data_IF_390584626090
#
_entry.id   IF_390584626090
#
_cell.length_a   1.000
_cell.length_b   1.000
_cell.length_c   1.000
_cell.angle_alpha   90.00
_cell.angle_beta   90.00
_cell.angle_gamma   90.00
#
_symmetry.space_group_name_H-M   'P 1'
#
loop_
_entity.id
_entity.type
_entity.pdbx_description
1 polymer ?
#
# COMPACT_ATOMS: atom_id res chain seq x y z
N UNK A 1 -25.47 20.37 1.59
CA UNK A 1 -26.49 19.42 0.75
C UNK A 1 -25.70 20.10 -0.56
N UNK A 2 -24.71 18.61 -0.86
CA UNK A 2 -24.04 19.38 -2.54
C UNK A 2 -25.03 18.08 -3.38
N UNK A 3 -25.40 18.55 -4.56
CA UNK A 3 -26.11 17.65 -5.39
C UNK A 3 -24.81 16.66 -5.92
N UNK A 4 -25.15 15.51 -5.59
CA UNK A 4 -24.67 14.22 -6.65
C UNK A 4 -24.94 13.97 -7.93
N UNK A 5 -23.38 15.05 -8.75
CA UNK A 5 -23.90 15.16 -10.08
C UNK A 5 -23.26 13.75 -10.27
N UNK A 6 -23.96 13.08 -10.84
CA UNK A 6 -23.00 11.38 -11.37
C UNK A 6 -22.07 11.59 -12.76
N UNK A 7 -20.91 11.22 -12.45
CA UNK A 7 -19.73 11.90 -13.51
C UNK A 7 -19.60 10.40 -14.23
N UNK A 8 -20.49 10.60 -15.39
CA UNK A 8 -20.35 9.29 -16.25
C UNK A 8 -19.18 9.42 -17.18
N UNK A 9 -17.63 8.73 -16.47
CA UNK A 9 -16.70 8.34 -17.53
C UNK A 9 -16.96 7.53 -18.68
N UNK A 10 -17.15 7.81 -19.71
CA UNK A 10 -17.47 6.59 -20.69
C UNK A 10 -15.56 6.63 -21.28
N UNK A 11 -15.00 5.46 -20.22
CA UNK A 11 -13.79 4.80 -20.65
C UNK A 11 -14.48 3.30 -20.85
N UNK A 12 -14.39 3.36 -21.45
CA UNK A 12 -14.44 1.88 -22.85
C UNK A 12 -13.26 0.86 -22.27
N UNK A 13 -12.76 0.34 -20.99
CA UNK A 13 -11.35 -0.13 -20.64
C UNK A 13 -12.14 -1.43 -19.59
N UNK A 14 -13.21 -1.94 -20.33
CA UNK A 14 -13.51 -3.56 -19.53
C UNK A 14 -12.80 -4.83 -19.92
N UNK A 15 -11.92 -4.63 -20.63
CA UNK A 15 -11.12 -6.02 -21.25
C UNK A 15 -9.96 -6.14 -20.34
N UNK A 16 -9.48 -4.94 -20.19
CA UNK A 16 -7.77 -5.43 -19.52
C UNK A 16 -7.66 -4.90 -17.70
N UNK A 17 -8.63 -4.87 -17.25
CA UNK A 17 -8.17 -4.26 -15.41
C UNK A 17 -8.03 -5.99 -14.64
N UNK A 18 -6.85 -5.43 -14.18
CA UNK A 18 -6.21 -6.61 -13.34
C UNK A 18 -7.07 -6.60 -11.75
N UNK A 19 -7.20 -5.27 -11.72
CA UNK A 19 -8.17 -5.03 -9.82
C UNK A 19 -9.21 -4.65 -10.13
N UNK A 20 -10.31 -5.31 -10.06
CA UNK A 20 -12.16 -4.43 -9.60
C UNK A 20 -12.23 -4.55 -8.98
N UNK A 21 -12.66 -3.64 -8.10
CA UNK A 21 -13.65 -2.89 -6.87
C UNK A 21 -14.97 -2.99 -7.07
N UNK A 22 -15.87 -3.21 -6.35
CA UNK A 22 -17.33 -3.24 -6.47
C UNK A 22 -18.25 -2.83 -5.16
N UNK A 23 -18.21 -1.51 -4.93
CA UNK A 23 -19.24 -0.83 -3.74
C UNK A 23 -18.22 -1.63 -2.83
N UNK A 24 -16.90 -1.39 -2.07
CA UNK A 24 -16.22 -2.27 -0.97
C UNK A 24 -16.20 -0.93 -0.05
N UNK A 25 -16.75 -2.08 0.99
CA UNK A 25 -17.23 -1.20 2.26
C UNK A 25 -16.61 -2.16 3.43
N UNK A 26 -15.95 -1.66 4.28
CA UNK A 26 -15.06 -1.98 5.56
C UNK A 26 -15.05 -1.33 6.74
N UNK A 27 -16.33 -1.94 7.83
CA UNK A 27 -16.32 -1.71 9.55
C UNK A 27 -15.22 -2.52 10.38
N UNK A 28 -15.33 -1.64 11.40
CA UNK A 28 -14.38 -1.83 12.68
C UNK A 28 -15.20 -1.85 13.83
N UNK A 29 -15.27 -2.83 14.30
CA UNK A 29 -15.98 -1.92 16.08
C UNK A 29 -15.38 -1.69 16.71
N UNK A 30 -15.95 -0.06 17.23
CA UNK A 30 -15.23 0.57 18.24
C UNK A 30 -16.24 0.62 19.70
N UNK A 31 -15.28 0.20 20.19
CA UNK A 31 -15.42 -0.27 21.99
C UNK A 31 -15.82 1.17 22.66
N UNK A 32 -16.60 1.98 22.48
CA UNK A 32 -17.13 3.14 23.16
C UNK A 32 -16.58 3.28 24.82
N UNK A 33 -17.07 2.95 25.49
CA UNK A 33 -16.55 2.92 27.00
C UNK A 33 -16.63 1.45 27.64
N UNK A 34 -15.10 1.54 28.47
CA UNK A 34 -15.08 0.55 29.01
C UNK A 34 -15.64 0.71 30.92
N UNK A 35 -16.96 0.57 30.98
CA UNK A 35 -17.64 1.13 31.88
C UNK A 35 -18.60 -0.04 32.51
N UNK A 36 -17.80 -0.76 33.59
CA UNK A 36 -18.27 -2.07 34.50
C UNK A 36 -19.31 -2.24 34.81
N UNK A 37 -20.31 -1.74 34.50
CA UNK A 37 -21.90 -1.63 34.56
C UNK A 37 -22.58 -1.34 33.41
N UNK A 38 -22.29 -1.13 32.24
CA UNK A 38 -23.46 -1.03 31.31
C UNK A 38 -22.50 -1.82 29.66
N UNK A 39 -23.83 -2.32 29.65
CA UNK A 39 -23.48 -3.05 27.88
C UNK A 39 -22.86 -2.53 26.93
N UNK A 40 -21.52 -2.86 26.74
CA UNK A 40 -20.57 -2.44 26.14
C UNK A 40 -21.73 -1.90 24.45
N UNK A 41 -21.40 -0.42 24.32
CA UNK A 41 -22.29 -0.07 23.26
C UNK A 41 -20.88 -0.36 21.93
N UNK A 42 -21.07 -0.88 21.21
CA UNK A 42 -20.76 -1.07 19.80
C UNK A 42 -21.07 -0.14 19.21
N UNK A 43 -20.29 0.86 18.65
CA UNK A 43 -20.17 1.63 17.87
C UNK A 43 -19.45 1.05 16.12
N UNK A 44 -20.22 1.24 15.20
CA UNK A 44 -19.39 0.68 13.86
C UNK A 44 -18.98 2.22 13.51
N UNK A 45 -17.27 1.83 13.34
CA UNK A 45 -16.48 2.74 12.26
C UNK A 45 -16.66 2.22 11.00
N UNK A 46 -16.48 2.83 10.32
CA UNK A 46 -16.89 2.34 8.85
C UNK A 46 -15.26 3.33 8.02
N UNK A 47 -14.09 2.39 7.72
CA UNK A 47 -13.11 2.83 7.55
C UNK A 47 -13.45 2.75 6.09
N UNK A 48 -13.96 2.11 5.27
CA UNK A 48 -14.64 2.43 3.70
C UNK A 48 -15.87 2.30 3.68
N UNK A 49 -16.75 3.34 2.53
CA UNK A 49 -17.92 3.00 2.59
C UNK A 49 -18.09 3.01 0.49
N UNK A 50 -18.85 2.09 0.41
CA UNK A 50 -18.99 2.39 -1.21
C UNK A 50 -17.76 2.38 -2.19
N UNK A 51 -16.83 1.68 -2.05
CA UNK A 51 -15.14 2.48 -2.55
C UNK A 51 -15.54 1.25 -4.07
N UNK A 52 -15.68 2.05 -5.09
CA UNK A 52 -15.62 1.21 -6.34
C UNK A 52 -14.30 1.70 -7.53
N UNK A 53 -13.67 1.13 -7.99
CA UNK A 53 -12.45 1.04 -8.60
C UNK A 53 -11.81 0.40 -9.34
N UNK A 54 -11.33 0.68 -10.69
CA UNK A 54 -10.87 -0.39 -11.60
C UNK A 54 -9.65 -0.50 -11.37
N UNK A 55 -8.24 -1.04 -11.95
CA UNK A 55 -6.68 -0.91 -12.20
C UNK A 55 -6.29 -1.89 -13.22
N UNK A 56 -5.95 -0.76 -14.17
CA UNK A 56 -5.37 -1.30 -15.60
C UNK A 56 -4.42 -2.16 -15.63
N UNK A 57 -3.87 -3.42 -15.90
CA UNK A 57 -2.81 -4.30 -16.43
C UNK A 57 -1.96 -3.28 -16.49
N UNK A 58 -0.30 -3.37 -15.88
CA UNK A 58 0.46 -2.57 -16.00
C UNK A 58 0.79 -0.75 -15.58
N UNK A 59 -0.81 -0.77 -15.12
CA UNK A 59 -1.32 0.49 -14.67
C UNK A 59 -0.11 1.15 -13.47
N UNK A 60 0.38 2.11 -12.92
CA UNK A 60 1.05 2.47 -11.62
C UNK A 60 -0.49 3.38 -11.19
N UNK A 61 -0.98 2.91 -10.00
CA UNK A 61 -2.19 3.87 -9.49
C UNK A 61 -1.81 4.40 -8.39
N UNK A 62 -1.78 5.58 -7.67
CA UNK A 62 -1.66 6.10 -6.20
C UNK A 62 -2.92 6.33 -5.54
N UNK A 63 -2.70 6.18 -4.17
CA UNK A 63 -4.00 6.12 -3.52
C UNK A 63 -3.67 7.70 -2.74
N UNK A 64 -4.43 8.35 -2.93
CA UNK A 64 -4.21 9.87 -2.02
C UNK A 64 -5.02 10.21 -1.14
N UNK A 65 -5.08 10.68 0.05
CA UNK A 65 -6.08 11.54 0.95
C UNK A 65 -5.23 11.59 1.81
N UNK A 66 -6.05 12.16 3.15
CA UNK A 66 -5.45 12.59 4.13
C UNK A 66 -5.41 11.14 5.48
N UNK A 67 -4.38 11.49 6.30
CA UNK A 67 -4.28 10.53 7.15
C UNK A 67 -6.01 10.03 8.06
N UNK A 68 -5.83 8.82 7.99
CA UNK A 68 -7.36 8.45 8.30
C UNK A 68 -8.51 8.09 7.15
N UNK A 69 -8.25 8.75 6.21
CA UNK A 69 -8.91 8.05 4.84
C UNK A 69 -9.70 7.27 4.37
N UNK A 70 -8.70 5.85 4.78
CA UNK A 70 -8.83 4.31 4.98
C UNK A 70 -8.17 4.10 3.37
N UNK A 71 -6.68 4.51 2.78
CA UNK A 71 -5.61 4.55 2.20
C UNK A 71 -5.42 2.69 2.66
N UNK A 72 -4.76 3.08 3.78
CA UNK A 72 -4.26 1.59 4.17
C UNK A 72 -4.96 -0.09 4.23
N UNK A 73 -6.20 0.60 4.78
CA UNK A 73 -7.35 -0.52 4.90
C UNK A 73 -7.87 -0.93 3.22
N UNK A 74 -7.76 0.21 2.20
CA UNK A 74 -8.30 0.08 0.85
C UNK A 74 -6.82 -1.06 0.23
N UNK A 75 -5.50 -0.81 0.42
CA UNK A 75 -4.32 -1.33 0.26
C UNK A 75 -4.58 -2.98 0.50
N UNK A 76 -4.43 -2.74 1.96
CA UNK A 76 -4.86 -4.43 2.23
C UNK A 76 -5.72 -5.10 2.13
N UNK A 77 -7.19 -4.93 1.54
CA UNK A 77 -7.79 -5.54 1.01
C UNK A 77 -7.50 -6.08 -0.50
N UNK A 78 -7.02 -4.39 -0.96
CA UNK A 78 -6.25 -5.29 -2.55
C UNK A 78 -5.30 -5.90 -2.61
N UNK A 79 -4.20 -6.00 -1.13
CA UNK A 79 -3.22 -7.57 -1.03
C UNK A 79 -3.93 -8.53 -0.69
N UNK A 80 -5.30 -8.59 -0.82
CA UNK A 80 -5.68 -9.72 0.21
C UNK A 80 -5.73 -9.98 1.29
N UNK A 81 -4.88 -9.28 2.26
CA UNK A 81 -4.75 -9.41 3.61
C UNK A 81 -5.90 -8.74 4.42
N UNK A 82 -7.01 -8.55 3.77
CA UNK A 82 -8.22 -7.98 5.26
C UNK A 82 -8.87 -8.10 3.88
N UNK A 83 -10.43 -8.97 4.51
CA UNK A 83 -11.28 -9.15 3.46
C UNK A 83 -12.23 -7.68 4.07
N UNK A 84 -13.28 -7.66 2.57
CA UNK A 84 -14.12 -6.05 3.13
C UNK A 84 -15.48 -6.62 3.54
N UNK A 85 -16.29 -6.14 4.41
CA UNK A 85 -17.46 -6.10 5.15
C UNK A 85 -18.17 -6.13 3.85
N UNK A 86 -18.32 -5.67 3.30
CA UNK A 86 -19.67 -5.56 1.85
C UNK A 86 -18.87 -5.26 0.52
N UNK A 87 -19.38 -5.68 -0.45
CA UNK A 87 -19.32 -5.52 -1.98
C UNK A 87 -18.19 -6.11 -2.59
N UNK A 88 -17.65 -6.51 -3.43
CA UNK A 88 -16.67 -7.62 -4.57
C UNK A 88 -15.41 -7.10 -4.72
N UNK A 89 -14.65 -8.19 -4.62
CA UNK A 89 -13.39 -7.56 -4.79
C UNK A 89 -12.73 -8.63 -6.04
N UNK A 90 -12.34 -7.94 -6.98
CA UNK A 90 -11.34 -9.56 -7.88
C UNK A 90 -10.06 -8.27 -8.25
N UNK A 91 -8.93 -9.61 -7.84
CA UNK A 91 -7.59 -9.49 -8.40
C UNK A 91 -7.04 -10.47 -9.41
N UNK A 92 -6.92 -10.25 -10.53
CA UNK A 92 -6.29 -11.01 -11.72
C UNK A 92 -4.62 -11.00 -11.19
N UNK A 93 -3.77 -12.17 -11.22
CA UNK A 93 -2.68 -12.27 -10.85
C UNK A 93 -2.19 -12.51 -9.60
N UNK A 94 -1.04 -12.41 -9.23
CA UNK A 94 0.00 -12.47 -7.72
C UNK A 94 0.35 -10.98 -7.11
N UNK A 95 -0.73 -10.96 -5.85
CA UNK A 95 -0.40 -9.18 -5.68
C UNK A 95 0.05 -9.75 -4.63
N UNK A 96 1.62 -8.75 -4.22
CA UNK A 96 2.49 -8.84 -3.10
C UNK A 96 1.97 -7.37 -2.24
N UNK A 97 2.31 -7.07 -1.12
CA UNK A 97 2.23 -6.26 -0.38
C UNK A 97 3.37 -5.83 0.10
N UNK A 98 3.79 -4.43 0.02
CA UNK A 98 4.87 -3.67 0.65
C UNK A 98 4.60 -3.13 1.91
N UNK A 99 4.14 -4.08 2.80
CA UNK A 99 3.63 -3.17 4.23
C UNK A 99 4.55 -3.58 5.24
N UNK A 100 4.39 -3.05 6.38
CA UNK A 100 5.32 -3.59 7.65
C UNK A 100 6.36 -4.38 7.17
N UNK A 101 7.90 -3.60 6.68
CA UNK A 101 8.63 -4.23 6.36
C UNK A 101 9.12 -5.57 7.57
N UNK A 102 9.55 -6.59 7.14
CA UNK A 102 10.58 -7.62 8.46
C UNK A 102 9.33 -7.89 9.38
N UNK A 103 8.18 -8.13 8.73
CA UNK A 103 6.97 -9.24 9.95
C UNK A 103 7.42 -10.12 9.99
N UNK A 104 7.40 -11.34 10.51
CA UNK A 104 7.90 -12.36 10.78
C UNK A 104 9.23 -12.63 10.76
N UNK A 105 10.17 -11.60 10.67
CA UNK A 105 11.55 -11.34 11.50
C UNK A 105 11.67 -11.99 12.43
N UNK A 106 12.86 -13.01 13.14
CA UNK A 106 13.08 -13.95 13.90
C UNK A 106 14.24 -13.65 14.47
N UNK A 107 14.67 -12.90 15.17
CA UNK A 107 16.34 -11.96 15.81
C UNK A 107 17.26 -13.29 16.35
N UNK A 108 17.23 -14.60 16.31
CA UNK A 108 17.66 -15.36 16.94
C UNK A 108 18.49 -16.08 15.64
N UNK A 109 17.39 -15.72 14.15
CA UNK A 109 18.05 -16.63 12.81
C UNK A 109 18.77 -15.24 11.96
N UNK A 110 19.90 -16.41 11.42
CA UNK A 110 20.35 -15.09 10.54
C UNK A 110 19.99 -14.24 9.26
N UNK A 111 19.86 -13.38 9.02
CA UNK A 111 19.92 -12.66 7.85
C UNK A 111 19.39 -13.96 6.44
N UNK A 112 20.10 -14.66 6.37
CA UNK A 112 19.92 -15.47 5.34
C UNK A 112 18.54 -16.60 5.51
N UNK A 113 18.56 -17.14 7.04
CA UNK A 113 17.52 -17.36 7.34
C UNK A 113 16.01 -17.14 6.88
N UNK A 114 16.54 -15.81 7.96
CA UNK A 114 15.18 -15.10 7.76
C UNK A 114 14.98 -14.52 5.91
N UNK A 115 15.54 -14.74 5.28
CA UNK A 115 15.20 -14.56 3.95
C UNK A 115 14.51 -15.89 3.55
N UNK A 116 13.87 -16.91 3.83
CA UNK A 116 13.32 -18.12 3.96
C UNK A 116 12.54 -18.14 4.37
N UNK A 117 12.34 -17.67 5.67
CA UNK A 117 11.21 -17.13 6.66
C UNK A 117 10.35 -16.52 6.34
N UNK A 118 10.79 -15.23 5.95
CA UNK A 118 9.57 -13.81 5.58
C UNK A 118 9.38 -13.89 4.21
N UNK A 119 10.37 -15.09 2.96
CA UNK A 119 9.84 -15.33 1.95
C UNK A 119 8.74 -16.40 2.26
N UNK A 120 8.22 -17.39 2.52
CA UNK A 120 7.81 -18.14 2.85
C UNK A 120 6.10 -18.01 3.82
N UNK A 121 6.32 -17.01 4.33
CA UNK A 121 4.87 -16.04 4.99
C UNK A 121 4.69 -15.00 3.96
N UNK A 122 5.14 -14.75 3.08
CA UNK A 122 4.77 -13.63 2.55
C UNK A 122 3.85 -14.70 0.55
N UNK A 123 4.17 -16.04 0.84
CA UNK A 123 3.90 -17.18 -0.15
C UNK A 123 4.67 -17.43 -1.19
N UNK A 124 6.24 -17.14 -1.14
CA UNK A 124 7.10 -17.27 -2.09
C UNK A 124 7.46 -18.70 -1.93
N UNK A 125 7.29 -19.74 -2.74
CA UNK A 125 8.17 -21.20 -2.89
C UNK A 125 9.77 -20.99 -2.28
N UNK A 126 9.86 -21.98 -1.62
CA UNK A 126 11.43 -22.56 -1.34
C UNK A 126 12.07 -22.91 -2.30
N UNK A 127 11.76 -23.20 -3.57
CA UNK A 127 12.51 -22.54 -4.86
C UNK A 127 12.65 -21.85 -5.63
N UNK A 128 11.47 -20.51 -5.00
CA UNK A 128 11.81 -19.19 -5.68
C UNK A 128 12.60 -18.67 -5.26
N UNK A 129 12.95 -18.69 -3.80
CA UNK A 129 13.58 -18.11 -2.97
C UNK A 129 15.64 -18.56 -2.80
N UNK A 130 15.42 -19.84 -3.24
CA UNK A 130 16.34 -20.43 -3.38
C UNK A 130 17.11 -19.53 -4.87
N UNK A 131 16.27 -19.56 -5.61
CA UNK A 131 16.65 -18.74 -7.16
C UNK A 131 16.76 -17.59 -7.23
N UNK A 132 16.40 -16.78 -6.11
CA UNK A 132 16.39 -15.33 -5.76
C UNK A 132 17.48 -14.80 -4.84
N UNK A 133 18.16 -16.16 -4.17
CA UNK A 133 18.59 -15.86 -2.65
C UNK A 133 19.85 -14.82 -3.25
N UNK A 134 20.48 -15.27 -4.10
CA UNK A 134 22.01 -14.08 -4.21
C UNK A 134 21.31 -12.94 -4.66
N UNK A 135 20.12 -12.31 -5.72
CA UNK A 135 19.44 -11.41 -5.83
C UNK A 135 19.04 -10.09 -4.84
N UNK A 136 18.99 -11.22 -3.94
CA UNK A 136 18.16 -10.32 -2.48
C UNK A 136 19.10 -10.12 -1.75
N UNK A 137 20.42 -10.51 -1.49
CA UNK A 137 21.66 -10.38 -0.42
C UNK A 137 22.28 -9.64 -1.60
N UNK A 138 22.34 -9.22 -2.92
CA UNK A 138 23.27 -8.50 -3.20
C UNK A 138 22.38 -6.74 -3.34
N UNK A 139 21.06 -6.97 -3.47
CA UNK A 139 20.40 -6.02 -3.80
C UNK A 139 20.19 -5.02 -2.22
N UNK A 140 20.38 -6.27 -1.10
CA UNK A 140 20.24 -5.78 0.12
C UNK A 140 21.42 -4.76 0.78
N UNK A 141 22.74 -5.01 0.06
CA UNK A 141 23.77 -4.45 0.19
C UNK A 141 24.22 -4.61 1.56
N UNK A 142 24.01 -5.98 2.64
CA UNK A 142 24.36 -6.49 3.52
C UNK A 142 25.57 -7.10 3.43
N UNK A 143 26.31 -7.54 2.85
CA UNK A 143 27.53 -8.26 2.75
C UNK A 143 27.47 -9.57 3.30
N UNK A 144 28.59 -9.24 4.19
CA UNK A 144 28.96 -10.22 5.08
C UNK A 144 27.47 -10.22 6.77
N UNK A 145 26.99 -9.35 6.82
CA UNK A 145 25.98 -9.60 8.27
C UNK A 145 25.06 -10.61 7.32
N UNK A 146 25.01 -10.85 6.16
CA UNK A 146 23.70 -11.71 6.07
C UNK A 146 23.65 -12.57 6.79
N UNK A 147 24.85 -13.26 7.11
CA UNK A 147 24.82 -14.47 7.72
C UNK A 147 25.53 -14.40 9.77
N UNK A 148 25.39 -13.47 10.20
CA UNK A 148 24.44 -12.74 11.54
C UNK A 148 23.34 -13.05 11.68
N UNK A 149 22.96 -13.34 13.10
CA UNK A 149 21.63 -13.34 13.70
C UNK A 149 21.47 -11.78 12.99
N UNK A 150 20.03 -11.64 12.98
CA UNK A 150 19.10 -10.55 12.79
C UNK A 150 19.33 -9.44 14.06
N UNK A 151 18.85 -9.84 15.66
CA UNK A 151 19.23 -9.17 16.12
C UNK A 151 20.18 -8.45 16.13
N UNK A 152 21.22 -8.13 15.50
CA UNK A 152 22.26 -7.56 15.42
C UNK A 152 22.18 -6.42 14.51
N UNK A 153 21.12 -6.54 13.82
CA UNK A 153 21.38 -5.19 12.27
C UNK A 153 20.44 -4.24 13.30
N UNK A 154 20.94 -3.58 12.36
CA UNK A 154 19.88 -1.88 12.64
C UNK A 154 18.76 -1.62 11.78
N UNK A 155 18.34 -0.99 12.89
CA UNK A 155 16.40 -0.86 12.08
C UNK A 155 16.20 -0.86 10.22
N UNK A 156 17.53 0.09 9.97
CA UNK A 156 18.18 0.30 8.38
C UNK A 156 18.27 -0.88 7.73
N UNK A 157 19.19 -1.93 8.49
CA UNK A 157 19.30 -3.05 7.41
C UNK A 157 18.07 -4.01 7.69
N UNK A 158 17.62 -3.88 8.99
CA UNK A 158 15.84 -4.91 8.81
C UNK A 158 15.16 -4.66 7.85
N UNK A 159 15.16 -3.26 7.44
CA UNK A 159 14.50 -2.74 6.39
C UNK A 159 14.99 -2.56 4.86
N UNK A 160 16.31 -2.86 5.09
CA UNK A 160 16.84 -2.85 3.60
C UNK A 160 16.35 -4.43 2.95
N UNK A 161 16.58 -5.00 4.66
CA UNK A 161 16.51 -6.86 4.21
C UNK A 161 14.77 -7.27 3.56
N UNK A 162 14.51 -6.20 4.43
CA UNK A 162 12.83 -6.74 3.84
C UNK A 162 12.32 -6.06 2.89
N UNK A 163 12.63 -5.13 2.27
CA UNK A 163 12.54 -4.50 1.07
C UNK A 163 13.14 -5.41 0.05
N UNK A 164 14.39 -5.70 0.02
CA UNK A 164 14.94 -6.32 -0.78
C UNK A 164 14.06 -8.15 -1.15
N UNK A 165 13.55 -8.91 -0.24
CA UNK A 165 12.84 -9.85 -0.48
C UNK A 165 11.94 -9.65 -1.16
N UNK A 166 11.44 -8.98 -0.56
CA UNK A 166 10.02 -8.78 -1.56
C UNK A 166 9.83 -8.37 -3.14
N UNK A 167 11.13 -7.06 -3.39
CA UNK A 167 11.31 -6.84 -4.75
C UNK A 167 12.10 -7.86 -5.71
N UNK A 168 12.38 -8.86 -4.71
CA UNK A 168 13.23 -9.70 -5.66
C UNK A 168 11.62 -10.97 -6.16
N UNK A 169 10.79 -11.18 -5.46
CA UNK A 169 10.24 -12.32 -5.77
C UNK A 169 9.30 -11.71 -7.16
N UNK A 170 8.62 -12.78 -7.60
CA UNK A 170 8.25 -12.67 -8.79
C UNK A 170 6.50 -12.32 -8.23
N UNK A 171 6.03 -11.15 -9.15
CA UNK A 171 4.44 -10.45 -9.17
C UNK A 171 3.79 -10.62 -10.00
N UNK A 172 2.74 -10.35 -9.99
CA UNK A 172 1.78 -9.33 -11.09
C UNK A 172 1.53 -7.62 -10.64
N UNK A 173 1.36 -8.36 -9.08
CA UNK A 173 0.77 -6.69 -8.81
C UNK A 173 1.50 -6.49 -7.48
N UNK A 174 2.20 -5.24 -6.96
CA UNK A 174 2.80 -4.71 -6.19
C UNK A 174 2.06 -3.84 -5.43
N UNK A 175 1.42 -3.85 -4.16
CA UNK A 175 0.84 -2.75 -3.64
C UNK A 175 1.48 -2.42 -2.49
N UNK A 176 2.27 -1.05 -2.32
CA UNK A 176 2.92 -0.32 -1.56
C UNK A 176 2.16 1.13 -0.38
N UNK A 177 2.28 1.02 0.58
CA UNK A 177 2.17 1.30 1.90
C UNK A 177 2.95 2.73 2.48
N UNK A 178 3.48 3.94 1.80
CA UNK A 178 4.08 4.88 2.70
C UNK A 178 5.73 4.13 2.98
N UNK A 179 6.09 2.86 2.36
CA UNK A 179 7.19 2.78 2.64
C UNK A 179 8.70 2.69 1.58
N UNK A 180 8.48 3.69 1.61
CA UNK A 180 9.78 4.27 0.55
C UNK A 180 11.20 5.02 1.30
N UNK A 181 10.89 5.21 2.60
CA UNK A 181 11.56 5.93 3.62
C UNK A 181 12.24 4.71 3.97
N UNK A 182 12.91 3.79 3.40
CA UNK A 182 13.74 2.70 3.56
C UNK A 182 15.49 3.16 3.43
N UNK A 183 16.12 3.17 4.87
CA UNK A 183 17.59 3.03 4.83
C UNK A 183 18.13 4.60 4.56
N UNK A 184 18.96 4.65 4.21
CA UNK A 184 19.67 5.96 3.70
C UNK A 184 19.28 6.46 2.00
N UNK A 185 19.54 7.93 1.91
CA UNK A 185 19.41 8.37 0.71
C UNK A 185 19.37 7.58 -0.40
N UNK A 186 20.90 6.82 -0.37
CA UNK A 186 21.32 6.12 -1.51
C UNK A 186 20.63 4.88 -2.04
N UNK A 187 20.05 4.01 -0.71
CA UNK A 187 19.52 2.90 -1.09
C UNK A 187 17.78 3.58 -0.89
N UNK A 188 16.96 4.31 -0.93
CA UNK A 188 16.16 4.76 -1.19
C UNK A 188 16.39 5.52 -3.14
N UNK A 189 16.86 5.91 -3.25
CA UNK A 189 17.06 5.76 -4.53
C UNK A 189 16.77 5.34 -5.30
N UNK A 190 17.69 3.54 -5.13
CA UNK A 190 17.92 2.39 -5.13
C UNK A 190 16.57 2.17 -5.85
N UNK A 191 15.54 1.80 -4.26
CA UNK A 191 14.22 1.57 -4.24
C UNK A 191 13.27 2.18 -4.95
N UNK A 192 13.77 3.44 -5.25
CA UNK A 192 12.46 3.98 -6.74
C UNK A 192 13.00 3.80 -7.99
N UNK A 193 14.61 3.48 -8.14
CA UNK A 193 14.86 2.79 -9.44
C UNK A 193 14.22 1.73 -9.89
N UNK A 194 14.07 0.95 -8.60
CA UNK A 194 13.41 -0.61 -8.59
C UNK A 194 11.74 0.07 -9.10
N UNK A 195 11.26 0.14 -8.72
CA UNK A 195 10.33 0.49 -8.79
C UNK A 195 9.65 1.41 -9.87
N UNK A 196 10.28 2.07 -10.89
CA UNK A 196 10.66 2.35 -12.09
C UNK A 196 11.02 1.15 -12.87
N UNK A 197 11.39 0.59 -12.96
CA UNK A 197 11.62 -0.82 -13.47
C UNK A 197 10.73 -1.57 -13.82
N UNK A 198 10.12 -1.57 -12.48
CA UNK A 198 8.88 -2.89 -12.65
C UNK A 198 7.37 -1.69 -13.28
N UNK A 199 7.79 -0.46 -13.37
CA UNK A 199 6.74 0.33 -14.29
C UNK A 199 6.97 0.04 -15.90
N UNK A 200 8.63 0.12 -16.16
CA UNK A 200 9.09 0.00 -17.17
C UNK A 200 8.53 -1.21 -18.11
N UNK A 201 8.87 -2.30 -17.14
CA UNK A 201 8.57 -3.90 -17.21
C UNK A 201 7.19 -4.23 -17.73
N UNK A 202 5.99 -3.26 -17.13
CA UNK A 202 4.58 -3.27 -17.70
C UNK A 202 4.23 -3.93 -16.21
N UNK A 203 4.91 -4.12 -15.04
CA UNK A 203 3.95 -4.59 -13.48
C UNK A 203 2.78 -3.38 -13.29
N UNK A 204 1.62 -3.72 -12.76
CA UNK A 204 0.49 -3.32 -12.26
C UNK A 204 1.57 -2.56 -10.63
N UNK A 205 1.32 -1.17 -10.60
CA UNK A 205 1.40 -0.62 -9.11
C UNK A 205 0.08 -0.26 -8.45
N UNK A 206 0.22 -0.41 -7.23
CA UNK A 206 -0.84 -0.05 -6.21
C UNK A 206 -0.14 1.00 -4.98
N UNK A 207 -0.17 2.03 -5.33
CA UNK A 207 0.70 3.25 -4.13
C UNK A 207 0.31 4.15 -3.06
N UNK A 208 0.08 4.21 -1.72
CA UNK A 208 -0.23 5.61 -1.44
C UNK A 208 1.44 6.00 -0.84
N UNK A 209 1.49 7.35 -0.80
CA UNK A 209 2.84 8.29 -0.28
C UNK A 209 2.44 9.60 0.24
N UNK A 210 2.96 10.45 1.31
CA UNK A 210 3.20 11.48 1.53
C UNK A 210 3.51 12.45 0.78
N UNK A 211 4.29 12.09 -0.20
CA UNK A 211 5.38 13.25 -1.14
C UNK A 211 4.34 12.87 -2.51
N UNK A 212 3.78 13.72 -2.87
CA UNK A 212 2.95 14.27 -3.80
C UNK A 212 3.75 14.26 -5.11
N UNK A 213 4.94 15.26 -4.58
CA UNK A 213 5.93 14.48 -5.78
C UNK A 213 6.29 13.35 -6.60
N UNK A 214 6.70 12.40 -5.82
CA UNK A 214 6.85 11.15 -5.64
C UNK A 214 5.40 10.58 -6.40
N UNK A 215 4.49 10.63 -6.35
CA UNK A 215 3.13 9.99 -6.76
C UNK A 215 2.99 10.76 -7.87
N UNK A 216 3.29 12.50 -8.32
CA UNK A 216 3.17 12.32 -9.63
C UNK A 216 4.35 12.43 -10.49
N UNK A 217 5.58 11.79 -10.42
CA UNK A 217 6.40 10.98 -11.10
C UNK A 217 6.46 9.60 -11.58
N UNK A 218 5.56 8.83 -10.49
CA UNK A 218 5.65 7.38 -10.33
C UNK A 218 3.97 7.04 -11.05
N UNK A 219 3.03 7.96 -10.70
CA UNK A 219 1.45 7.51 -10.78
C UNK A 219 1.14 7.77 -12.69
N UNK A 220 0.28 6.56 -12.67
CA UNK A 220 -0.16 7.17 -14.74
C UNK A 220 -1.74 7.97 -14.15
N UNK A 221 -2.11 7.58 -13.00
CA UNK A 221 -3.49 8.09 -12.05
C UNK A 221 -3.63 7.79 -10.99
N UNK A 222 -4.50 8.74 -10.39
CA UNK A 222 -4.48 8.90 -8.65
C UNK A 222 -6.19 8.68 -8.40
N UNK A 223 -6.37 7.44 -7.18
CA UNK A 223 -7.71 7.69 -6.29
C UNK A 223 -7.73 8.34 -5.15
N UNK A 224 -8.25 9.72 -5.06
CA UNK A 224 -8.68 10.42 -3.87
C UNK A 224 -9.75 9.84 -2.80
N UNK A 225 -9.35 9.18 -1.78
CA UNK A 225 -9.84 8.99 -0.56
C UNK A 225 -10.13 10.17 0.65
N UNK A 226 -11.07 10.31 0.96
CA UNK A 226 -11.74 11.36 1.99
C UNK A 226 -13.02 10.25 2.91
N UNK A 227 -12.79 10.23 4.49
CA UNK A 227 -13.85 9.63 4.87
C UNK A 227 -14.18 8.76 4.82
N UNK A 228 -12.92 7.57 3.96
CA UNK A 228 -13.70 6.32 3.23
C UNK A 228 -13.89 6.23 1.97
N UNK A 229 -14.30 7.10 1.67
CA UNK A 229 -15.40 7.83 0.44
C UNK A 229 -14.32 7.78 -0.82
N UNK A 230 -14.81 7.55 -1.81
CA UNK A 230 -13.63 7.75 -3.42
C UNK A 230 -14.81 9.17 -3.74
N UNK A 231 -13.52 9.92 -3.76
CA UNK A 231 -14.29 11.14 -4.01
C UNK A 231 -13.55 11.92 -5.55
N UNK A 232 -12.28 10.79 -6.16
CA UNK A 232 -12.36 11.41 -7.62
C UNK A 232 -11.38 10.47 -8.03
N UNK A 233 -11.31 10.29 -8.89
CA UNK A 233 -10.14 8.92 -9.74
C UNK A 233 -9.98 9.82 -11.31
N UNK A 234 -8.68 9.54 -11.44
CA UNK A 234 -8.49 10.34 -13.05
C UNK A 234 -7.11 10.78 -12.86
N UNK A 235 -6.80 11.51 -13.61
CA UNK A 235 -5.11 12.11 -14.03
C UNK A 235 -4.70 12.49 -12.42
N UNK A 236 -3.54 12.44 -12.92
CA UNK A 236 -2.68 12.11 -11.16
C UNK A 236 -2.25 14.14 -10.99
N UNK A 237 -2.09 14.80 -12.17
CA UNK A 237 -1.67 16.20 -11.40
C UNK A 237 -3.35 17.02 -11.19
N UNK A 238 -4.59 16.50 -12.06
CA UNK A 238 -5.92 17.18 -11.40
C UNK A 238 -5.93 16.65 -9.74
N UNK A 239 -5.54 14.94 -9.61
CA UNK A 239 -6.07 14.89 -8.49
C UNK A 239 -5.49 15.54 -7.41
N UNK A 240 -4.09 15.65 -6.90
CA UNK A 240 -2.98 16.22 -6.82
C UNK A 240 -4.20 18.10 -6.17
N UNK A 241 -4.27 18.55 -7.52
CA UNK A 241 -5.23 19.59 -6.96
C UNK A 241 -6.19 19.74 -6.14
N UNK A 242 -7.09 18.61 -6.60
CA UNK A 242 -8.01 17.90 -5.55
C UNK A 242 -7.81 18.20 -4.59
N UNK A 243 -6.93 17.45 -4.35
CA UNK A 243 -6.47 16.86 -2.98
C UNK A 243 -5.85 18.26 -1.88
N UNK A 244 -4.94 19.06 -2.46
CA UNK A 244 -4.33 20.36 -1.71
C UNK A 244 -6.18 20.77 -1.49
N UNK A 245 -6.95 21.43 -2.47
CA UNK A 245 -7.62 22.00 -2.36
C UNK A 245 -9.01 21.75 -1.20
N UNK A 246 -8.91 20.43 -0.75
CA UNK A 246 -9.50 19.86 0.13
C UNK A 246 -8.57 20.07 1.71
N UNK A 247 -7.59 20.20 1.52
CA UNK A 247 -6.61 20.29 2.63
C UNK A 247 -6.81 22.38 2.92
N UNK A 248 -7.23 22.39 2.21
CA UNK A 248 -7.31 24.35 1.95
C UNK A 248 -8.82 25.03 2.76
N UNK A 249 -9.58 24.07 2.54
CA UNK A 249 -10.71 23.89 2.81
C UNK A 249 -11.37 24.32 4.30
N UNK A 250 -10.39 23.18 5.19
CA UNK A 250 -10.25 23.01 6.12
C UNK A 250 -9.82 24.03 7.46
N UNK A 251 -8.85 24.37 6.74
CA UNK A 251 -7.97 25.43 7.41
C UNK A 251 -8.87 27.16 7.81
N UNK A 252 -9.86 27.30 6.98
CA UNK A 252 -11.13 28.04 7.37
C UNK A 252 -12.16 28.12 8.62
N UNK A 253 -11.95 26.18 9.23
CA UNK A 253 -13.11 26.81 9.88
C UNK A 253 -12.11 26.03 11.66
N UNK A 254 -10.69 25.77 11.21
CA UNK A 254 -10.45 26.36 12.57
C UNK A 254 -9.99 27.81 13.20
N UNK A 255 -10.87 28.22 13.50
CA UNK A 255 -11.28 29.54 14.52
C UNK A 255 -10.08 29.32 15.19
N UNK A 256 -9.55 30.81 16.15
CA UNK A 256 -8.83 30.59 16.62
C UNK A 256 -9.20 30.10 18.01
N UNK A 257 -8.08 29.16 18.85
CA UNK A 257 -8.51 28.37 20.01
C UNK A 257 -9.10 30.00 21.23
N UNK A 258 -10.12 29.80 21.67
CA UNK A 258 -10.34 30.30 23.01
C UNK A 258 -9.42 29.66 24.17
#
# INVERSE_FOLDING_TARGET
IYPTKQIKNNYNMQANNTIRLRAISKKYPLITQVDRNIKNNFQDFWALRDVSLDVCKGEVLGIIGRNGAGKTTLLNIIAGVLSPTKGEINVDGRALGLFNLGVGFQDELTGRENIFLNGAIIGATKEELKNKLISIIEFSELGNFIDMPLGTYSQGMRLRLGFSIIVNLSFDILVIDEVLAVGDTLFQSKCFERLMDFKRSGKTLVITNQSMDLIERLCDRVALLDHGQLLFQGNTTEGINKYHALLNTEKFFVGPAQ
#
